data_IF_156497797313
#
_entry.id   IF_156497797313
#
_cell.length_a   1.000
_cell.length_b   1.000
_cell.length_c   1.000
_cell.angle_alpha   90.00
_cell.angle_beta   90.00
_cell.angle_gamma   90.00
#
_symmetry.space_group_name_H-M   'P 1'
#
loop_
_entity.id
_entity.type
_entity.pdbx_description
1 polymer ?
#
# COMPACT_ATOMS: atom_id res chain seq x y z
N UNK A 1 -21.54 -0.64 23.18
CA UNK A 1 -22.18 -1.70 23.44
C UNK A 1 -21.14 -2.86 23.15
N UNK A 2 -22.02 -4.25 23.84
CA UNK A 2 -21.05 -4.89 24.40
C UNK A 2 -20.95 -6.74 23.43
N UNK A 3 -19.67 -7.49 22.81
CA UNK A 3 -19.98 -8.12 21.96
C UNK A 3 -19.13 -9.16 22.91
N UNK A 4 -20.09 -10.24 23.16
CA UNK A 4 -20.22 -11.67 23.72
C UNK A 4 -19.25 -12.49 22.12
N UNK A 5 -18.23 -13.28 22.73
CA UNK A 5 -17.68 -14.38 21.93
C UNK A 5 -16.80 -13.62 20.59
N UNK A 6 -16.13 -12.34 21.15
CA UNK A 6 -15.59 -11.74 20.02
C UNK A 6 -14.48 -12.15 19.31
N UNK A 7 -14.37 -13.05 18.27
CA UNK A 7 -13.31 -13.64 17.60
C UNK A 7 -12.34 -12.54 16.99
N UNK A 8 -11.05 -12.33 17.94
CA UNK A 8 -10.26 -10.77 17.07
C UNK A 8 -9.61 -11.21 15.56
N UNK A 9 -9.44 -12.22 15.03
CA UNK A 9 -8.72 -12.41 14.21
C UNK A 9 -9.69 -11.79 12.92
N UNK A 10 -10.73 -12.29 12.96
CA UNK A 10 -12.12 -11.18 12.44
C UNK A 10 -11.47 -10.09 12.06
N UNK A 11 -10.95 -8.97 13.25
CA UNK A 11 -10.64 -8.25 13.04
C UNK A 11 -9.79 -7.66 12.81
N UNK A 12 -8.74 -8.51 12.55
CA UNK A 12 -7.22 -7.88 12.29
C UNK A 12 -6.81 -7.67 10.89
N UNK A 13 -6.65 -6.12 10.92
CA UNK A 13 -6.29 -5.15 9.80
C UNK A 13 -5.18 -4.10 9.84
N UNK A 14 -4.07 -5.19 10.02
CA UNK A 14 -2.91 -4.02 10.21
C UNK A 14 -2.65 -3.03 9.01
N UNK A 15 -2.67 -1.61 9.40
CA UNK A 15 -2.41 -0.82 8.76
C UNK A 15 -1.11 -0.45 8.16
N UNK A 16 -0.82 0.36 7.16
CA UNK A 16 0.13 1.34 5.98
C UNK A 16 -0.30 2.58 5.62
N UNK A 17 0.46 3.62 5.60
CA UNK A 17 -0.26 4.34 5.10
C UNK A 17 1.22 4.92 3.49
N UNK A 18 0.49 5.71 2.57
CA UNK A 18 1.56 6.18 1.66
C UNK A 18 2.66 6.21 1.81
N UNK A 19 3.17 7.17 2.76
CA UNK A 19 4.28 7.74 2.70
C UNK A 19 5.61 6.82 3.18
N UNK A 20 4.87 5.30 3.96
CA UNK A 20 5.59 4.38 3.97
C UNK A 20 5.91 3.68 2.81
N UNK A 21 5.79 3.63 2.23
CA UNK A 21 5.04 2.51 0.57
C UNK A 21 6.45 2.45 0.37
N UNK A 22 7.56 3.76 -0.26
CA UNK A 22 8.16 3.93 -0.72
C UNK A 22 9.73 3.62 0.00
N UNK A 23 9.77 3.46 1.62
CA UNK A 23 10.39 2.88 2.49
C UNK A 23 10.60 1.65 2.63
N UNK A 24 9.58 0.53 2.03
CA UNK A 24 9.46 -0.92 1.64
C UNK A 24 10.33 -1.52 0.88
N UNK A 25 10.56 -0.56 -0.30
CA UNK A 25 11.21 -1.19 -1.25
C UNK A 25 12.97 -1.19 -0.88
N UNK A 26 13.54 -2.18 -1.39
CA UNK A 26 14.94 -2.41 -1.54
C UNK A 26 15.65 -1.10 -2.33
N UNK A 27 16.73 -0.85 -1.92
CA UNK A 27 17.82 0.35 -2.89
C UNK A 27 18.12 -0.14 -4.18
N UNK A 28 17.80 -1.81 -4.24
CA UNK A 28 18.97 -2.40 -5.77
C UNK A 28 17.46 -2.07 -6.45
N UNK A 29 16.28 -2.19 -6.26
CA UNK A 29 14.96 -2.18 -6.44
C UNK A 29 14.42 -0.78 -7.16
N UNK A 30 14.55 -0.10 -6.09
CA UNK A 30 14.67 1.70 -5.82
C UNK A 30 15.10 2.48 -7.29
N UNK A 31 16.79 1.86 -7.57
CA UNK A 31 17.48 2.39 -8.43
C UNK A 31 16.74 1.90 -9.56
N UNK A 32 16.47 0.64 -10.15
CA UNK A 32 15.65 0.35 -11.25
C UNK A 32 14.05 0.54 -11.63
N UNK A 33 13.74 1.39 -10.53
CA UNK A 33 12.52 1.92 -10.75
C UNK A 33 12.20 2.96 -11.83
N UNK A 34 11.65 2.84 -13.49
CA UNK A 34 11.53 3.67 -13.99
C UNK A 34 10.34 4.26 -14.05
N UNK A 35 10.04 4.66 -15.28
CA UNK A 35 8.45 5.36 -15.32
C UNK A 35 7.76 3.98 -16.20
N UNK A 36 8.13 3.63 -16.78
CA UNK A 36 7.88 2.50 -17.43
C UNK A 36 8.13 1.34 -16.94
N UNK A 37 8.95 0.50 -15.82
CA UNK A 37 9.03 -0.51 -15.51
C UNK A 37 9.12 -0.03 -13.55
N UNK A 38 7.43 0.11 -12.97
CA UNK A 38 7.34 0.94 -11.73
C UNK A 38 7.26 -0.86 -10.72
N UNK A 39 8.08 -0.08 -9.67
CA UNK A 39 8.08 -1.80 -8.63
C UNK A 39 6.46 -2.25 -8.09
N UNK A 40 6.67 -3.21 -7.67
CA UNK A 40 5.52 -4.05 -7.49
C UNK A 40 5.78 -4.16 -5.73
N UNK A 41 4.95 -3.58 -5.07
CA UNK A 41 4.61 -3.88 -3.66
C UNK A 41 3.82 -4.40 -3.16
N UNK A 42 3.92 -6.05 -2.50
CA UNK A 42 3.06 -7.18 -2.08
C UNK A 42 2.89 -5.98 -0.35
N UNK A 43 2.29 -5.52 0.16
CA UNK A 43 2.24 -5.06 1.76
C UNK A 43 1.73 -6.44 2.43
N UNK A 44 0.90 -7.59 1.48
CA UNK A 44 0.62 -8.84 2.51
C UNK A 44 2.11 -8.91 3.07
N UNK A 45 2.79 -9.32 2.35
CA UNK A 45 3.90 -9.72 2.54
C UNK A 45 4.71 -9.40 3.64
N UNK A 46 4.75 -7.90 3.94
CA UNK A 46 5.03 -7.34 4.89
C UNK A 46 3.72 -6.93 6.30
N UNK A 47 2.83 -8.12 6.34
CA UNK A 47 1.85 -7.93 7.54
C UNK A 47 0.87 -6.94 7.22
N UNK A 48 0.96 -6.26 6.59
CA UNK A 48 -0.18 -5.21 6.09
C UNK A 48 -1.47 -5.86 4.94
N UNK A 49 -2.52 -5.48 5.86
CA UNK A 49 -3.94 -5.20 4.67
C UNK A 49 -4.67 -3.99 4.24
N UNK A 50 -4.19 -3.07 4.98
CA UNK A 50 -4.80 -2.23 4.73
C UNK A 50 -4.28 -0.95 4.46
N UNK A 51 -4.13 -0.37 3.08
CA UNK A 51 -3.58 0.67 2.92
C UNK A 51 -4.19 1.97 2.97
N UNK A 52 -3.40 3.06 3.67
CA UNK A 52 -4.65 4.77 3.53
C UNK A 52 -3.47 5.82 3.34
N UNK A 53 -4.27 7.20 2.81
CA UNK A 53 -3.80 7.60 2.23
C UNK A 53 -3.19 8.92 2.81
N UNK A 54 -2.58 8.80 4.22
CA UNK A 54 -1.19 9.43 4.29
C UNK A 54 -0.39 9.70 4.00
N UNK A 55 0.10 11.41 4.21
CA UNK A 55 1.50 11.56 3.06
C UNK A 55 1.55 11.64 1.62
N UNK A 56 2.02 12.10 0.62
CA UNK A 56 2.59 11.97 -0.31
C UNK A 56 3.88 11.15 -0.94
N UNK A 57 3.03 10.21 -2.45
CA UNK A 57 4.78 9.95 -2.47
C UNK A 57 5.22 10.23 -3.68
N UNK A 58 6.47 9.97 -3.71
CA UNK A 58 7.78 10.59 -4.38
C UNK A 58 7.15 11.16 -5.57
N UNK A 59 6.99 12.26 -6.06
CA UNK A 59 6.68 13.35 -7.48
C UNK A 59 7.36 12.16 -8.32
N UNK A 60 7.18 11.65 -9.85
CA UNK A 60 7.54 10.51 -10.51
C UNK A 60 8.35 9.02 -10.60
N UNK A 61 7.74 9.06 -9.36
CA UNK A 61 7.86 7.35 -9.30
C UNK A 61 6.32 6.46 -9.09
N UNK A 62 5.79 6.32 -10.13
CA UNK A 62 4.87 5.14 -10.57
C UNK A 62 5.34 3.59 -9.44
N UNK A 63 4.51 3.41 -8.32
CA UNK A 63 4.52 2.53 -8.18
C UNK A 63 3.10 1.06 -7.78
N UNK A 64 3.17 0.39 -7.67
CA UNK A 64 2.15 -0.89 -7.89
C UNK A 64 1.95 -1.55 -7.07
N UNK A 65 0.48 -0.88 -6.36
CA UNK A 65 0.48 -1.57 -4.87
C UNK A 65 -0.58 -2.98 -5.03
N UNK A 66 -0.19 -4.12 -4.14
CA UNK A 66 -0.72 -5.16 -3.70
C UNK A 66 -1.31 -5.13 -2.36
N UNK A 67 -2.59 -5.45 -2.44
CA UNK A 67 -3.54 -4.99 -1.11
C UNK A 67 -4.75 -5.35 -0.48
N UNK A 68 -5.13 -5.96 0.17
CA UNK A 68 -6.57 -6.46 0.77
C UNK A 68 -7.37 -5.45 0.49
N UNK A 69 -6.97 -4.42 1.23
CA UNK A 69 -7.96 -3.29 1.59
C UNK A 69 -7.27 -1.92 0.97
N UNK A 70 -7.82 -0.86 0.09
CA UNK A 70 -7.47 0.48 0.10
C UNK A 70 -8.52 1.66 0.52
N UNK A 71 -7.91 2.53 0.67
CA UNK A 71 -8.51 3.79 0.96
C UNK A 71 -9.21 4.55 -0.20
N UNK A 72 -10.44 4.91 -0.92
CA UNK A 72 -10.55 5.85 -1.75
C UNK A 72 -9.41 6.95 -1.69
N UNK A 73 -8.96 7.62 -1.26
CA UNK A 73 -7.99 8.54 -0.66
C UNK A 73 -6.60 8.30 -1.01
N UNK A 74 -6.27 6.96 -0.42
CA UNK A 74 -5.06 6.11 -1.22
C UNK A 74 -4.93 5.56 -2.20
N UNK A 75 -5.86 5.11 -2.97
CA UNK A 75 -6.43 4.82 -4.35
C UNK A 75 -6.11 5.90 -5.34
N UNK A 76 -6.48 6.93 -5.10
CA UNK A 76 -6.98 8.40 -5.92
C UNK A 76 -4.98 8.45 -6.27
N UNK A 77 -4.60 8.88 -4.39
CA UNK A 77 -3.32 9.19 -4.99
C UNK A 77 -1.74 8.32 -5.56
N UNK A 78 -2.53 7.05 -5.45
CA UNK A 78 -1.57 6.17 -6.39
C UNK A 78 -1.59 6.10 -7.68
N UNK A 79 -2.83 6.35 -8.31
CA UNK A 79 -2.99 6.65 -9.45
C UNK A 79 -2.93 7.78 -10.18
N UNK A 80 -2.97 9.14 -9.17
CA UNK A 80 -1.99 10.45 -9.54
C UNK A 80 -0.61 10.19 -10.00
N UNK A 81 -0.25 9.56 -9.30
CA UNK A 81 1.47 9.10 -8.93
C UNK A 81 1.66 8.75 -10.13
N UNK A 82 0.79 7.98 -11.13
CA UNK A 82 1.18 6.83 -12.49
C UNK A 82 1.01 5.63 -11.15
N UNK A 83 0.56 5.20 -10.73
CA UNK A 83 0.86 3.93 -10.39
C UNK A 83 -0.86 3.13 -10.25
N UNK A 84 -0.34 1.91 -9.93
CA UNK A 84 -1.93 0.82 -10.19
C UNK A 84 -1.85 0.49 -8.87
N UNK A 85 -3.07 0.05 -8.42
CA UNK A 85 -3.65 -0.64 -7.61
C UNK A 85 -4.16 -1.93 -7.96
N UNK A 86 -3.93 -3.49 -6.97
CA UNK A 86 -4.12 -4.88 -7.48
C UNK A 86 -4.54 -5.32 -6.38
N UNK A 87 -5.97 -5.85 -6.23
CA UNK A 87 -6.92 -6.30 -5.06
C UNK A 87 -6.13 -7.84 -4.92
N UNK A 88 -5.86 -8.59 -3.59
CA UNK A 88 -5.80 -9.53 -3.13
C UNK A 88 -6.36 -9.97 -2.10
#
# INVERSE_FOLDING_TARGET
>A
MRYFHRLRNKFHCPIVNIDKLWSLIPEDVKAKATKDAAPMIDVTQFGYFKVLGKGVLPENQPVVVKAKLVSKTAEKKIKEAGGAVVLT
#
